data_IF_395644368951
#
_entry.id   IF_395644368951
#
_cell.length_a   1.000
_cell.length_b   1.000
_cell.length_c   1.000
_cell.angle_alpha   90.00
_cell.angle_beta   90.00
_cell.angle_gamma   90.00
#
_symmetry.space_group_name_H-M   'P 1'
#
loop_
_entity.id
_entity.type
_entity.pdbx_description
1 polymer ?
#
# COMPACT_ATOMS: atom_id res chain seq x y z
N UNK A 1 -35.64 56.62 -19.96
CA UNK A 1 -35.97 56.27 -18.95
C UNK A 1 -36.22 54.96 -17.93
N UNK A 2 -35.06 53.92 -17.39
CA UNK A 2 -35.28 52.69 -17.58
C UNK A 2 -36.72 53.04 -16.20
N UNK A 3 -38.17 51.71 -16.81
CA UNK A 3 -38.72 52.11 -15.90
C UNK A 3 -38.36 51.13 -14.32
N UNK A 4 -39.01 51.21 -13.18
CA UNK A 4 -38.63 50.89 -12.12
C UNK A 4 -38.91 49.31 -12.24
N UNK A 5 -39.71 48.71 -13.09
CA UNK A 5 -39.64 46.96 -13.55
C UNK A 5 -38.27 46.24 -13.70
N UNK A 6 -37.58 47.24 -14.48
CA UNK A 6 -36.39 46.65 -15.89
C UNK A 6 -35.24 47.18 -14.77
N UNK A 7 -35.25 47.97 -13.72
CA UNK A 7 -34.03 47.57 -12.55
C UNK A 7 -34.33 46.52 -11.37
N UNK A 8 -35.74 46.12 -11.44
CA UNK A 8 -35.86 45.03 -10.45
C UNK A 8 -35.50 43.85 -10.70
N UNK A 9 -35.93 43.46 -12.24
CA UNK A 9 -35.03 42.48 -12.82
C UNK A 9 -34.08 42.44 -13.46
N UNK A 10 -33.36 43.34 -13.53
CA UNK A 10 -31.55 43.60 -13.94
C UNK A 10 -31.14 42.87 -12.18
N UNK A 11 -31.63 43.30 -11.05
CA UNK A 11 -31.16 42.99 -10.13
C UNK A 11 -31.70 41.67 -9.66
N UNK A 12 -32.24 41.11 -10.28
CA UNK A 12 -33.00 39.91 -9.71
C UNK A 12 -32.04 38.66 -10.69
N UNK A 13 -31.76 38.70 -12.15
CA UNK A 13 -30.96 38.44 -13.17
C UNK A 13 -29.41 38.04 -12.49
N UNK A 14 -28.82 39.37 -12.10
CA UNK A 14 -27.64 39.68 -11.48
C UNK A 14 -27.47 38.58 -10.24
N UNK A 15 -28.64 38.85 -9.39
CA UNK A 15 -28.26 37.62 -8.44
C UNK A 15 -28.43 36.37 -8.65
N UNK A 16 -29.20 35.98 -9.09
CA UNK A 16 -29.35 34.70 -10.12
C UNK A 16 -28.05 34.19 -10.80
N UNK A 17 -27.23 34.64 -11.07
CA UNK A 17 -26.36 34.31 -12.15
C UNK A 17 -25.21 34.46 -11.11
N UNK A 18 -24.91 35.27 -10.11
CA UNK A 18 -23.96 35.62 -9.04
C UNK A 18 -24.43 33.78 -8.26
N UNK A 19 -25.47 33.72 -7.58
CA UNK A 19 -25.72 32.28 -7.29
C UNK A 19 -25.06 30.87 -7.97
N UNK A 20 -26.10 31.19 -8.93
CA UNK A 20 -25.28 29.75 -9.78
C UNK A 20 -23.91 29.96 -9.79
N UNK A 21 -23.22 31.03 -10.08
CA UNK A 21 -21.75 31.07 -10.46
C UNK A 21 -20.55 30.42 -8.73
N UNK A 22 -21.60 31.19 -7.84
CA UNK A 22 -20.58 30.39 -6.42
C UNK A 22 -21.42 28.91 -6.10
N UNK A 23 -22.61 28.76 -6.68
CA UNK A 23 -22.69 27.12 -6.46
C UNK A 23 -21.27 26.22 -7.49
N UNK A 24 -21.41 26.50 -8.37
CA UNK A 24 -20.92 26.29 -9.48
C UNK A 24 -19.39 26.12 -9.10
N UNK A 25 -18.93 27.02 -8.53
CA UNK A 25 -17.53 27.40 -7.52
C UNK A 25 -17.05 26.31 -6.43
N UNK A 26 -18.29 25.86 -5.92
CA UNK A 26 -18.82 25.13 -4.51
C UNK A 26 -18.35 23.79 -5.03
N UNK A 27 -19.12 23.50 -6.12
CA UNK A 27 -19.06 21.95 -6.46
C UNK A 27 -17.95 21.77 -7.84
N UNK A 28 -17.18 22.80 -8.26
CA UNK A 28 -15.84 22.54 -8.53
C UNK A 28 -14.81 22.70 -7.72
N UNK A 29 -14.35 23.15 -6.48
CA UNK A 29 -13.81 22.82 -5.31
C UNK A 29 -13.96 21.40 -4.96
N UNK A 30 -14.92 21.08 -4.66
CA UNK A 30 -15.54 20.01 -3.84
C UNK A 30 -15.01 18.86 -4.94
N UNK A 31 -15.10 18.70 -5.73
CA UNK A 31 -14.74 17.63 -6.84
C UNK A 31 -13.36 17.43 -6.79
N UNK A 32 -12.79 18.68 -7.25
CA UNK A 32 -10.99 19.00 -7.04
C UNK A 32 -10.62 18.13 -5.85
N UNK A 33 -11.34 18.53 -5.02
CA UNK A 33 -10.80 18.16 -3.29
C UNK A 33 -10.65 16.38 -3.57
N UNK A 34 -11.95 16.04 -3.48
CA UNK A 34 -11.96 14.58 -3.68
C UNK A 34 -10.77 14.29 -4.60
N UNK A 35 -10.18 13.95 -5.78
CA UNK A 35 -9.91 13.67 -7.11
C UNK A 35 -8.06 13.94 -6.30
N UNK A 36 -7.67 15.05 -5.92
CA UNK A 36 -6.74 15.26 -5.10
C UNK A 36 -6.25 14.15 -4.27
N UNK A 37 -7.18 14.30 -3.19
CA UNK A 37 -7.12 13.91 -1.97
C UNK A 37 -6.89 11.88 -2.14
N UNK A 38 -7.91 11.31 -3.37
CA UNK A 38 -7.55 9.96 -3.59
C UNK A 38 -6.07 10.04 -4.23
N UNK A 39 -5.92 10.99 -5.10
CA UNK A 39 -4.45 10.58 -6.04
C UNK A 39 -3.77 10.94 -5.30
N UNK A 40 -3.64 11.72 -3.58
CA UNK A 40 -2.58 11.62 -2.90
C UNK A 40 -2.62 10.49 -1.78
N UNK A 41 -3.35 10.05 -1.78
CA UNK A 41 -3.60 9.08 -1.11
C UNK A 41 -2.95 7.17 -1.72
N UNK A 42 -3.48 7.37 -3.17
CA UNK A 42 -2.74 6.41 -3.98
C UNK A 42 -1.13 6.71 -3.86
N UNK A 43 -0.99 7.67 -4.09
CA UNK A 43 0.58 8.09 -4.22
C UNK A 43 1.35 7.76 -3.06
N UNK A 44 0.79 7.92 -2.05
CA UNK A 44 1.65 7.89 -0.89
C UNK A 44 1.74 6.26 -0.44
N UNK A 45 0.42 5.59 -1.16
CA UNK A 45 0.45 4.34 -0.57
C UNK A 45 1.78 3.37 -1.60
N UNK A 46 1.84 3.54 -2.61
CA UNK A 46 2.24 3.25 -4.07
C UNK A 46 3.87 3.37 -3.25
N UNK A 47 4.17 5.07 -2.79
CA UNK A 47 5.63 5.28 -2.36
C UNK A 47 6.02 4.26 -1.04
N UNK A 48 5.14 4.11 -0.05
CA UNK A 48 5.26 2.99 1.26
C UNK A 48 5.42 1.60 0.60
N UNK A 49 4.24 1.36 -0.41
CA UNK A 49 4.72 -0.50 -1.10
C UNK A 49 6.18 -0.51 -2.12
N UNK A 50 6.47 0.87 -2.69
CA UNK A 50 8.11 0.02 -2.78
C UNK A 50 8.84 0.60 -1.96
N UNK A 51 9.05 1.37 -0.73
CA UNK A 51 9.66 1.27 0.17
C UNK A 51 9.59 -0.28 1.04
N UNK A 52 8.77 -1.01 0.74
CA UNK A 52 8.74 -2.22 1.25
C UNK A 52 8.87 -3.35 0.99
N UNK A 53 8.98 -3.01 -0.36
CA UNK A 53 9.21 -4.08 -1.42
C UNK A 53 10.53 -4.23 -1.63
N UNK A 54 11.44 -2.56 -1.57
CA UNK A 54 13.45 -3.04 -1.27
C UNK A 54 13.57 -3.26 -0.36
N UNK A 55 12.52 -2.99 0.59
CA UNK A 55 12.95 -4.19 2.33
C UNK A 55 13.55 -5.37 2.64
N UNK A 56 12.57 -5.56 1.66
CA UNK A 56 12.29 -6.78 1.67
C UNK A 56 13.28 -7.78 0.62
N UNK A 57 13.61 -7.03 -0.62
CA UNK A 57 14.40 -7.62 -1.87
C UNK A 57 16.05 -7.56 -1.45
N UNK A 58 16.22 -6.41 -0.71
CA UNK A 58 17.30 -6.25 0.37
C UNK A 58 17.82 -7.49 1.23
N UNK A 59 17.20 -8.44 1.44
CA UNK A 59 17.18 -9.74 1.67
C UNK A 59 18.48 -10.90 1.19
N UNK A 60 18.22 -10.56 -0.34
CA UNK A 60 19.07 -11.06 -1.33
C UNK A 60 20.48 -10.91 -1.13
N UNK A 61 20.71 -9.88 -0.42
CA UNK A 61 22.49 -9.82 -0.25
C UNK A 61 22.66 -10.14 1.03
N UNK A 62 22.15 -10.65 1.81
CA UNK A 62 21.75 -10.99 3.56
C UNK A 62 21.46 -12.09 3.76
N UNK A 63 21.97 -13.58 2.79
CA UNK A 63 21.51 -14.37 2.76
C UNK A 63 22.49 -15.08 4.15
N UNK A 64 21.76 -16.14 4.96
CA UNK A 64 22.57 -16.70 5.97
C UNK A 64 23.65 -17.28 5.44
N UNK A 65 24.72 -17.86 6.19
CA UNK A 65 25.71 -18.72 6.11
C UNK A 65 25.25 -20.07 5.45
N UNK A 66 24.38 -20.49 6.38
CA UNK A 66 23.94 -21.97 6.08
C UNK A 66 22.93 -22.75 5.59
N UNK A 67 21.97 -21.39 4.40
CA UNK A 67 21.30 -21.72 3.53
C UNK A 67 21.89 -21.24 1.91
N UNK A 68 21.62 -22.77 1.57
CA UNK A 68 22.08 -22.53 0.48
C UNK A 68 21.25 -21.20 -0.70
N UNK A 69 22.71 -21.10 -1.82
CA UNK A 69 21.97 -19.69 -2.70
C UNK A 69 20.39 -19.60 -3.29
N UNK A 70 20.28 -20.64 -4.11
CA UNK A 70 19.44 -20.85 -4.90
C UNK A 70 18.36 -20.88 -3.98
N UNK A 71 18.03 -21.47 -2.99
CA UNK A 71 16.75 -22.16 -2.01
C UNK A 71 16.52 -20.84 -1.62
N UNK A 72 17.70 -19.81 -0.88
CA UNK A 72 17.18 -18.13 -0.41
C UNK A 72 16.85 -17.25 -1.52
N UNK A 73 16.96 -17.40 -2.55
CA UNK A 73 16.78 -16.38 -3.53
C UNK A 73 15.34 -16.77 -4.08
N UNK A 74 14.75 -17.84 -3.86
CA UNK A 74 13.87 -18.83 -4.28
C UNK A 74 12.55 -17.86 -3.02
N UNK A 75 12.99 -18.47 -1.62
CA UNK A 75 12.03 -17.78 -0.50
C UNK A 75 11.94 -16.48 -0.49
N UNK A 76 12.84 -15.27 -0.80
CA UNK A 76 12.79 -14.04 -0.97
C UNK A 76 11.91 -13.69 -2.25
N UNK A 77 11.96 -14.45 -3.36
CA UNK A 77 10.80 -14.50 -4.83
C UNK A 77 9.35 -14.55 -4.10
N UNK A 78 9.51 -15.73 -3.32
CA UNK A 78 7.92 -16.35 -2.92
C UNK A 78 7.45 -14.88 -1.96
N UNK A 79 8.26 -14.60 -1.00
CA UNK A 79 8.11 -13.33 -0.17
C UNK A 79 7.52 -12.03 -0.87
N UNK A 80 8.35 -11.64 -1.88
CA UNK A 80 7.75 -10.80 -2.44
C UNK A 80 6.85 -10.69 -3.11
N UNK A 81 6.20 -11.78 -3.95
CA UNK A 81 5.25 -12.23 -4.32
C UNK A 81 3.85 -11.92 -3.66
N UNK A 82 4.28 -12.68 -2.71
CA UNK A 82 2.83 -12.50 -1.11
C UNK A 82 3.24 -10.71 -0.97
N UNK A 83 3.98 -10.42 -0.93
CA UNK A 83 4.14 -8.96 -0.48
C UNK A 83 3.60 -8.05 -1.36
N UNK A 84 3.54 -8.62 -2.69
CA UNK A 84 2.86 -7.90 -4.07
C UNK A 84 1.82 -7.92 -4.02
N UNK A 85 1.65 -9.56 -3.64
CA UNK A 85 -0.15 -9.66 -3.83
C UNK A 85 -1.15 -9.22 -2.34
N UNK A 86 -0.73 -8.90 -1.89
CA UNK A 86 -1.04 -8.64 -0.62
C UNK A 86 -1.25 -7.19 -0.19
N UNK A 87 -0.75 -6.40 -0.68
CA UNK A 87 -0.07 -4.87 -0.54
C UNK A 87 -0.37 -4.57 -2.08
N UNK A 88 -1.18 -5.13 -3.10
CA UNK A 88 -1.25 -4.56 -4.04
C UNK A 88 -2.44 -3.10 -4.74
N UNK A 89 -3.18 -2.92 -3.54
CA UNK A 89 -3.87 -1.56 -3.51
C UNK A 89 -4.58 -1.44 -2.27
N UNK A 90 -4.40 -0.33 -1.92
CA UNK A 90 -5.40 0.64 -0.83
C UNK A 90 -6.89 -0.17 -0.29
N UNK A 91 -7.40 -0.56 -1.30
CA UNK A 91 -8.74 -0.70 -0.56
C UNK A 91 -8.16 -2.24 -0.24
N UNK A 92 -7.14 -2.92 0.00
CA UNK A 92 -7.05 -3.94 0.50
C UNK A 92 -6.23 -3.67 1.67
N UNK A 93 -5.08 -2.71 1.88
CA UNK A 93 -4.59 -2.71 2.85
C UNK A 93 -4.44 -1.26 2.69
N UNK A 94 -4.76 -0.59 3.90
CA UNK A 94 -5.05 0.49 4.41
C UNK A 94 -3.52 1.27 4.55
N UNK A 95 -3.29 2.60 4.22
CA UNK A 95 -1.87 3.48 4.29
C UNK A 95 -1.63 3.36 5.82
N UNK A 96 -2.52 3.20 7.02
CA UNK A 96 -1.56 3.29 7.81
C UNK A 96 -1.25 1.52 8.48
N UNK A 97 -1.97 0.93 8.12
CA UNK A 97 -1.48 -0.67 8.09
C UNK A 97 -0.14 -0.90 7.27
N UNK A 98 0.01 -0.42 6.18
CA UNK A 98 1.35 -0.22 5.09
C UNK A 98 2.19 0.20 5.81
N UNK A 99 1.99 1.52 6.47
CA UNK A 99 3.10 2.26 6.87
C UNK A 99 3.70 1.51 8.66
N UNK A 100 2.63 0.74 9.20
CA UNK A 100 3.01 -0.19 9.71
C UNK A 100 3.98 -0.91 9.88
N UNK A 101 3.53 -1.61 8.64
CA UNK A 101 3.85 -3.40 8.08
C UNK A 101 5.77 -2.69 7.86
N UNK A 102 5.81 -1.79 7.34
CA UNK A 102 6.85 -1.28 6.60
C UNK A 102 7.57 -0.49 7.87
N UNK A 103 7.43 -0.01 8.83
CA UNK A 103 7.89 -0.09 10.25
C UNK A 103 8.15 -1.48 11.05
N UNK A 104 7.51 -2.24 10.84
CA UNK A 104 8.08 -3.39 11.47
C UNK A 104 8.81 -4.42 10.52
N UNK A 105 9.04 -4.20 9.33
CA UNK A 105 9.65 -5.01 8.44
C UNK A 105 11.07 -4.13 8.76
N UNK A 106 11.38 -2.98 8.76
CA UNK A 106 12.79 -2.36 8.69
C UNK A 106 13.28 -2.54 10.39
N UNK A 107 12.07 -2.67 11.31
CA UNK A 107 12.86 -3.10 12.99
C UNK A 107 13.13 -5.18 12.65
N UNK A 108 12.37 -5.68 11.75
CA UNK A 108 13.01 -7.42 12.00
C UNK A 108 14.42 -7.32 11.43
N UNK A 109 14.43 -6.18 10.20
CA UNK A 109 15.68 -6.62 9.00
C UNK A 109 17.20 -5.71 10.03
N UNK A 110 16.94 -4.97 11.12
CA UNK A 110 17.76 -4.19 12.00
C UNK A 110 19.32 -5.40 12.14
N UNK A 111 18.87 -6.50 12.83
CA UNK A 111 19.95 -7.52 12.92
C UNK A 111 20.28 -8.22 12.17
N UNK A 112 20.84 -9.47 12.96
CA UNK A 112 20.92 -11.13 12.15
C UNK A 112 19.63 -11.18 10.93
N UNK A 113 20.04 -11.83 10.23
CA UNK A 113 19.36 -12.67 9.00
C UNK A 113 19.01 -13.97 9.38
N UNK A 114 17.81 -14.77 9.90
CA UNK A 114 17.98 -15.88 9.31
C UNK A 114 16.43 -16.01 8.81
N UNK A 115 16.88 -17.93 8.74
CA UNK A 115 15.52 -17.97 7.84
C UNK A 115 13.91 -18.00 8.48
N UNK A 116 14.01 -17.64 10.05
CA UNK A 116 12.99 -17.55 10.94
C UNK A 116 12.23 -15.85 10.65
N UNK A 117 13.54 -15.12 9.79
CA UNK A 117 13.08 -13.81 9.38
C UNK A 117 12.19 -13.77 8.37
N UNK A 118 12.37 -14.91 7.62
CA UNK A 118 11.15 -14.36 6.54
C UNK A 118 9.69 -15.02 6.95
N UNK A 119 9.56 -16.28 8.19
CA UNK A 119 8.33 -16.45 8.75
C UNK A 119 8.07 -15.30 9.20
N UNK A 120 8.65 -14.50 9.94
CA UNK A 120 8.45 -13.26 10.97
C UNK A 120 7.30 -12.16 9.81
N UNK A 121 8.15 -12.39 8.68
CA UNK A 121 7.52 -11.35 7.50
C UNK A 121 6.36 -11.97 7.16
N UNK A 122 5.84 -13.07 6.79
CA UNK A 122 5.16 -14.12 6.72
C UNK A 122 3.67 -13.69 7.59
N UNK A 123 4.22 -14.05 8.90
CA UNK A 123 3.17 -13.29 9.94
C UNK A 123 2.63 -11.89 10.00
N UNK A 124 3.71 -10.98 9.73
CA UNK A 124 3.16 -9.56 9.77
C UNK A 124 2.45 -9.11 8.29
N UNK A 125 2.31 -10.03 7.08
CA UNK A 125 1.96 -9.81 6.00
C UNK A 125 0.29 -10.52 6.60
N UNK A 126 0.32 -11.48 7.23
CA UNK A 126 -1.09 -12.23 7.82
C UNK A 126 -2.12 -11.49 8.21
N UNK A 127 -1.33 -9.88 9.16
CA UNK A 127 -1.44 -9.12 9.86
C UNK A 127 -2.55 -7.69 9.25
N UNK A 128 -1.52 -7.80 8.31
CA UNK A 128 -2.34 -6.58 7.49
C UNK A 128 -4.16 -5.93 7.30
N UNK A 129 -4.57 -7.25 7.27
CA UNK A 129 -6.55 -7.42 6.97
C UNK A 129 -6.30 -8.84 6.66
N UNK A 130 -7.61 -9.33 6.65
CA UNK A 130 -8.31 -10.43 6.15
C UNK A 130 -8.15 -10.81 4.99
N UNK A 131 -7.99 -10.09 3.85
CA UNK A 131 -7.05 -10.66 2.49
C UNK A 131 -5.76 -11.12 3.29
N UNK A 132 -5.04 -10.64 3.99
CA UNK A 132 -3.90 -11.18 3.76
C UNK A 132 -3.73 -12.11 4.75
N UNK A 133 -4.45 -12.24 5.91
CA UNK A 133 -4.65 -13.67 6.94
C UNK A 133 -4.85 -14.58 5.78
N UNK A 134 -5.93 -14.69 4.65
CA UNK A 134 -6.25 -15.38 4.09
C UNK A 134 -5.37 -15.92 2.99
N UNK A 135 -4.94 -14.95 2.36
CA UNK A 135 -3.63 -15.04 1.37
C UNK A 135 -2.60 -15.74 2.18
N UNK A 136 -1.95 -15.46 3.22
CA UNK A 136 -0.99 -16.10 3.80
C UNK A 136 -1.30 -17.86 4.21
N UNK A 137 -2.50 -17.80 4.51
CA UNK A 137 -3.13 -19.26 4.97
C UNK A 137 -3.18 -20.30 3.67
N UNK A 138 -3.40 -19.33 2.64
CA UNK A 138 -3.02 -20.93 1.33
C UNK A 138 -1.96 -20.68 0.79
N UNK A 139 -1.04 -19.97 0.85
CA UNK A 139 -0.08 -19.87 0.53
C UNK A 139 1.68 -19.98 0.98
N UNK A 140 1.28 -20.06 2.48
CA UNK A 140 2.69 -20.20 3.20
C UNK A 140 3.22 -21.62 3.07
N UNK A 141 2.44 -22.64 2.78
CA UNK A 141 3.50 -23.47 2.20
C UNK A 141 4.29 -23.56 1.63
N UNK A 142 4.28 -23.11 0.76
CA UNK A 142 5.31 -23.03 -0.30
C UNK A 142 6.19 -22.53 0.19
N UNK A 143 6.68 -21.53 1.23
CA UNK A 143 7.77 -20.51 2.33
C UNK A 143 8.08 -22.07 2.66
N UNK A 144 7.44 -23.06 3.51
CA UNK A 144 8.23 -23.60 4.28
C UNK A 144 8.45 -25.33 3.27
N UNK A 145 8.88 -25.50 2.21
CA UNK A 145 8.61 -26.40 1.86
C UNK A 145 10.35 -25.69 1.21
N UNK A 146 10.41 -24.45 1.19
CA UNK A 146 12.12 -24.04 0.79
C UNK A 146 12.57 -23.74 1.71
N UNK A 147 11.88 -23.77 3.16
CA UNK A 147 13.08 -23.57 4.37
C UNK A 147 13.36 -25.12 4.77
N UNK A 148 12.31 -25.65 4.59
CA UNK A 148 12.86 -27.79 4.57
C UNK A 148 13.59 -28.76 3.64
N UNK A 149 13.30 -28.19 2.56
CA UNK A 149 14.75 -28.25 1.33
C UNK A 149 16.00 -27.43 1.63
N UNK A 150 16.02 -26.38 1.89
CA UNK A 150 17.11 -25.55 1.98
C UNK A 150 18.04 -25.79 3.49
N UNK A 151 17.31 -26.21 4.70
CA UNK A 151 18.07 -26.88 5.65
C UNK A 151 18.62 -28.02 5.12
N UNK A 152 17.98 -28.81 4.66
CA UNK A 152 18.62 -30.09 4.16
C UNK A 152 19.76 -30.12 3.71
N UNK A 153 20.21 -29.53 2.35
CA UNK A 153 21.43 -29.06 1.56
C UNK A 153 22.57 -28.71 2.38
N UNK A 154 22.34 -28.10 3.50
CA UNK A 154 23.35 -27.47 4.14
C UNK A 154 24.06 -28.43 5.28
N UNK A 155 23.73 -29.49 5.92
CA UNK A 155 24.38 -30.90 6.17
C UNK A 155 25.51 -31.12 5.42
#
# INVERSE_FOLDING_TARGET
>A
MRTIHEFQFWIASHKTTVLLLTVGIFILVFVATKVLSTANEQYQFAKIQRIGYHTIDDLRHRRPREVEAGAWEEMVDITLTAYGNICFSPEHVTNKAMERLVTDLRKNLSGDIEVDTLVRIWDRLAKTGAYGQGYVSRHRSLLMQWIEAGAVTAR
#
